data_IF_343232213113
#
_entry.id   IF_343232213113
#
_cell.length_a   1.000
_cell.length_b   1.000
_cell.length_c   1.000
_cell.angle_alpha   90.00
_cell.angle_beta   90.00
_cell.angle_gamma   90.00
#
_symmetry.space_group_name_H-M   'P 1'
#
loop_
_entity.id
_entity.type
_entity.pdbx_description
1 polymer ?
#
# COMPACT_ATOMS: atom_id res chain seq x y z
N UNK A 1 7.15 13.18 0.02
CA UNK A 1 6.23 13.29 0.29
C UNK A 1 5.39 13.73 -1.81
N UNK A 2 4.75 13.43 -2.46
CA UNK A 2 4.32 13.10 -3.80
C UNK A 2 2.95 13.08 -4.31
N UNK A 3 2.32 13.07 -5.27
CA UNK A 3 0.73 13.10 -5.66
C UNK A 3 0.90 11.65 -6.81
N UNK A 4 0.11 11.20 -6.33
CA UNK A 4 -0.06 9.78 -7.50
C UNK A 4 -1.52 10.23 -8.16
N UNK A 5 -1.19 9.27 -9.61
CA UNK A 5 -2.30 9.89 -10.70
C UNK A 5 -3.28 9.12 -10.50
N UNK A 6 -3.78 8.15 -9.12
CA UNK A 6 -5.15 7.38 -8.74
C UNK A 6 -4.82 7.07 -7.49
N UNK A 7 -6.20 6.92 -7.08
CA UNK A 7 -6.47 6.97 -5.85
C UNK A 7 -5.81 5.86 -5.03
N UNK A 8 -5.72 4.23 -5.51
CA UNK A 8 -4.87 3.65 -5.08
C UNK A 8 -2.98 4.05 -5.64
N UNK A 9 -2.56 4.60 -4.49
CA UNK A 9 -1.01 5.68 -4.93
C UNK A 9 -0.03 4.24 -4.20
N UNK A 10 -0.27 2.90 -3.74
CA UNK A 10 0.38 1.89 -4.06
C UNK A 10 -0.33 0.64 -3.83
N UNK A 11 -0.01 -0.60 -4.96
CA UNK A 11 -0.63 -1.80 -5.12
C UNK A 11 0.50 -2.46 -5.02
N UNK A 12 0.28 -3.51 -4.10
CA UNK A 12 0.97 -4.84 -3.68
C UNK A 12 0.38 -6.31 -3.86
N UNK A 13 0.56 -6.90 -4.64
CA UNK A 13 -0.78 -7.66 -4.99
C UNK A 13 0.75 -9.40 -5.25
N UNK A 14 0.68 -10.34 -4.62
CA UNK A 14 2.01 -11.72 -4.35
C UNK A 14 1.13 -12.04 -4.54
N UNK A 15 1.41 -13.69 -4.61
CA UNK A 15 0.65 -15.04 -4.95
C UNK A 15 0.20 -15.54 -3.96
N UNK A 16 -1.07 -16.27 -4.39
CA UNK A 16 -1.22 -16.90 -3.20
C UNK A 16 -1.10 -18.17 -2.77
N UNK A 17 -0.10 -18.78 -3.76
CA UNK A 17 0.51 -19.88 -3.49
C UNK A 17 2.20 -19.56 -2.32
N UNK A 18 2.62 -18.17 -3.06
CA UNK A 18 4.15 -17.84 -2.39
C UNK A 18 3.51 -16.23 -2.36
N UNK A 19 2.89 -15.93 -0.67
CA UNK A 19 2.90 -14.52 -0.73
C UNK A 19 4.06 -13.54 -0.35
N UNK A 20 3.94 -12.32 -0.35
CA UNK A 20 5.42 -11.54 0.18
C UNK A 20 5.73 -11.09 1.83
N UNK A 21 6.76 -12.02 1.89
CA UNK A 21 7.37 -11.29 3.93
C UNK A 21 8.83 -10.10 3.52
N UNK A 22 8.27 -9.64 4.64
CA UNK A 22 9.44 -8.92 4.69
C UNK A 22 9.42 -7.30 3.71
N UNK A 23 8.37 -7.22 3.25
CA UNK A 23 7.75 -6.18 2.59
C UNK A 23 7.86 -4.39 3.40
N UNK A 24 8.38 -3.57 3.32
CA UNK A 24 8.69 -2.84 4.15
C UNK A 24 8.01 -1.23 3.30
N UNK A 25 7.11 -0.91 3.83
CA UNK A 25 6.46 0.56 3.46
C UNK A 25 6.90 1.65 5.23
N UNK A 26 7.96 2.40 4.29
CA UNK A 26 8.64 3.51 5.10
C UNK A 26 8.49 4.68 4.24
N UNK A 27 7.69 5.47 5.39
CA UNK A 27 7.34 6.95 4.98
C UNK A 27 7.06 7.31 3.18
N UNK A 28 5.61 6.60 2.93
CA UNK A 28 5.30 6.55 1.35
C UNK A 28 4.28 7.84 2.02
N UNK A 29 4.59 9.20 1.80
CA UNK A 29 3.67 10.46 1.36
C UNK A 29 2.98 10.69 0.45
N UNK A 30 1.82 9.98 -0.27
CA UNK A 30 1.13 10.26 -1.03
C UNK A 30 -0.03 10.88 -1.48
N UNK A 31 -0.54 11.67 -2.15
CA UNK A 31 -1.94 12.19 -2.35
C UNK A 31 -2.60 12.24 -4.01
N UNK A 32 -3.35 11.67 -3.88
CA UNK A 32 -4.63 12.01 -4.92
C UNK A 32 -5.58 12.86 -5.08
N UNK A 33 -5.58 14.23 -5.83
CA UNK A 33 -6.41 15.23 -5.59
C UNK A 33 -6.67 16.00 -4.32
N UNK A 34 -5.72 16.14 -3.31
CA UNK A 34 -5.46 16.53 -2.56
C UNK A 34 -5.55 16.09 -1.05
N UNK A 35 -6.38 14.40 -1.53
CA UNK A 35 -6.51 13.36 -0.34
C UNK A 35 -5.59 12.39 -0.57
N UNK A 36 -5.84 11.69 1.19
CA UNK A 36 -4.49 10.62 0.86
C UNK A 36 -5.23 9.19 -0.01
N UNK A 37 -4.01 8.71 -0.11
CA UNK A 37 -3.66 7.67 -1.39
C UNK A 37 -4.36 6.46 -0.07
N UNK A 38 -4.55 5.22 -0.92
CA UNK A 38 -4.47 4.07 -0.61
C UNK A 38 -3.86 2.85 -1.06
N UNK A 39 -3.42 2.23 0.04
CA UNK A 39 -2.84 0.86 -0.78
C UNK A 39 -3.33 -0.39 -0.79
N UNK A 40 -3.62 -1.25 -2.24
CA UNK A 40 -3.66 -2.10 -2.24
C UNK A 40 -3.82 -3.42 -1.84
N UNK A 41 -3.70 -4.18 -1.36
CA UNK A 41 -2.53 -5.46 -0.55
C UNK A 41 -2.89 -6.83 -0.53
N UNK A 42 -2.30 -7.74 -1.43
CA UNK A 42 -3.09 -8.82 -1.37
C UNK A 42 -1.83 -10.13 -1.26
N UNK A 43 -2.05 -10.72 -0.12
CA UNK A 43 -1.17 -11.98 0.00
C UNK A 43 0.32 -11.45 0.74
N UNK A 44 0.22 -10.49 1.42
CA UNK A 44 1.23 -9.58 2.04
C UNK A 44 1.18 -9.05 3.01
N UNK A 45 1.88 -8.52 4.21
CA UNK A 45 1.91 -8.32 5.39
C UNK A 45 2.98 -7.18 5.37
N UNK A 46 2.75 -6.02 5.00
CA UNK A 46 3.86 -4.81 4.96
C UNK A 46 4.26 -4.43 5.87
N UNK A 47 5.62 -4.08 6.63
CA UNK A 47 5.84 -3.47 7.50
C UNK A 47 5.29 -2.21 7.53
N UNK A 48 4.66 -1.41 8.41
CA UNK A 48 4.81 0.18 8.09
C UNK A 48 5.53 1.04 9.07
N UNK A 49 6.32 1.80 8.70
CA UNK A 49 7.15 2.56 9.63
C UNK A 49 6.95 4.42 9.02
N UNK A 50 6.60 4.99 9.99
CA UNK A 50 6.28 6.22 9.67
C UNK A 50 4.63 6.68 9.25
N UNK A 51 4.42 7.48 7.82
CA UNK A 51 3.40 7.92 7.11
C UNK A 51 3.63 6.70 5.81
N UNK A 52 2.05 6.32 5.77
CA UNK A 52 1.92 5.24 4.51
C UNK A 52 0.52 5.02 4.17
N UNK A 53 0.13 5.03 3.38
CA UNK A 53 -1.13 4.59 2.44
C UNK A 53 -1.56 3.45 3.15
N UNK A 54 -3.27 3.27 3.87
CA UNK A 54 -3.46 1.81 4.40
C UNK A 54 -3.46 1.14 3.63
N UNK A 55 -2.95 0.02 3.58
CA UNK A 55 -3.37 -1.35 3.05
C UNK A 55 -4.64 -2.24 3.24
N UNK A 56 -5.51 -1.67 2.17
CA UNK A 56 -6.96 -2.59 2.25
C UNK A 56 -6.86 -3.77 1.64
N UNK A 57 -6.62 -4.66 2.80
CA UNK A 57 -6.60 -6.27 2.14
C UNK A 57 -8.12 -6.09 1.82
N UNK A 58 -8.04 -7.31 0.33
CA UNK A 58 -9.45 -7.74 0.39
C UNK A 58 -10.16 -8.02 1.48
N UNK A 59 -11.42 -8.15 1.85
CA UNK A 59 -12.14 -8.71 3.02
C UNK A 59 -12.55 -9.97 2.21
N UNK A 60 -11.90 -10.92 3.02
CA UNK A 60 -11.67 -12.50 2.33
C UNK A 60 -13.71 -12.89 2.13
#
# INVERSE_FOLDING_TARGET
QGTSGTAEGVVLICSSSVPCDGVELNNIDLTFNGAPTVAKCTNVKPIVTGKAPACQAPAA
#
